data_IF_648944739039
#
_entry.id   IF_648944739039
#
_cell.length_a   1.000
_cell.length_b   1.000
_cell.length_c   1.000
_cell.angle_alpha   90.00
_cell.angle_beta   90.00
_cell.angle_gamma   90.00
#
_symmetry.space_group_name_H-M   'P 1'
#
loop_
_entity.id
_entity.type
_entity.pdbx_description
1 polymer ?
#
# COMPACT_ATOMS: atom_id res chain seq x y z
N UNK A 1 7.16 -3.60 -5.76
CA UNK A 1 5.67 -4.31 -5.08
C UNK A 1 5.01 -2.56 -4.43
N UNK A 2 3.60 -3.12 -4.54
CA UNK A 2 2.48 -2.11 -4.10
C UNK A 2 2.00 -2.62 -3.11
N UNK A 3 1.45 -1.97 -2.02
CA UNK A 3 0.92 -2.90 -0.79
C UNK A 3 -0.65 -1.77 -0.13
N UNK A 4 -1.68 -1.99 -0.75
CA UNK A 4 -2.37 -1.41 0.44
C UNK A 4 -2.74 -2.24 1.41
N UNK A 5 -2.80 -1.54 2.54
CA UNK A 5 -2.77 -1.81 4.15
C UNK A 5 -4.20 -1.45 4.70
N UNK A 6 -4.90 -2.70 5.29
CA UNK A 6 -5.88 -2.16 5.92
C UNK A 6 -5.99 -3.17 7.18
N UNK A 7 -6.70 -2.74 8.19
CA UNK A 7 -6.73 -2.85 9.67
C UNK A 7 -7.76 -4.62 9.44
N UNK A 8 -8.18 -4.77 8.59
CA UNK A 8 -9.71 -5.76 8.48
C UNK A 8 -10.69 -5.17 9.50
N UNK A 9 -10.95 -4.01 9.75
CA UNK A 9 -12.08 -3.47 10.51
C UNK A 9 -13.00 -2.41 9.76
N UNK A 10 -12.02 -2.23 8.49
CA UNK A 10 -13.00 -1.37 7.63
C UNK A 10 -11.92 0.47 7.40
N UNK A 11 -11.05 0.40 7.79
CA UNK A 11 -9.82 1.02 7.48
C UNK A 11 -8.52 0.89 6.56
N UNK A 12 -8.07 2.14 6.27
CA UNK A 12 -7.13 1.44 5.43
C UNK A 12 -5.81 2.73 5.58
N UNK A 13 -4.74 2.08 5.73
CA UNK A 13 -3.31 2.85 6.11
C UNK A 13 -2.77 3.69 4.41
N UNK A 14 -2.63 4.96 4.51
CA UNK A 14 -2.14 5.75 3.52
C UNK A 14 -1.18 6.63 4.03
N UNK A 15 0.12 7.02 2.77
CA UNK A 15 1.24 7.78 3.51
C UNK A 15 1.03 9.01 2.37
N UNK A 16 1.84 10.12 2.81
CA UNK A 16 2.27 11.14 1.59
C UNK A 16 3.69 11.34 2.08
N UNK A 17 4.22 11.04 1.06
CA UNK A 17 5.89 11.08 1.29
C UNK A 17 6.14 12.50 0.86
N UNK A 18 7.32 12.94 1.53
CA UNK A 18 7.91 14.26 1.72
C UNK A 18 8.59 14.41 0.46
N UNK A 19 8.57 13.92 -0.61
CA UNK A 19 9.22 14.55 -1.98
C UNK A 19 8.68 14.23 -3.36
N UNK A 20 7.51 13.39 -3.44
CA UNK A 20 6.89 12.72 -4.43
C UNK A 20 5.61 13.79 -4.91
N UNK A 21 4.84 13.23 -4.27
CA UNK A 21 3.33 14.02 -4.52
C UNK A 21 2.37 14.80 -2.78
N UNK A 22 1.77 15.18 -2.96
CA UNK A 22 0.61 15.91 -2.21
C UNK A 22 -0.18 14.77 -1.81
N UNK A 23 -0.43 14.31 -2.70
CA UNK A 23 -1.37 13.19 -2.43
C UNK A 23 -1.17 11.67 -2.00
N UNK A 24 -2.06 11.23 -1.37
CA UNK A 24 -1.89 9.82 -0.49
C UNK A 24 -1.82 9.13 -1.19
N UNK A 25 -1.16 8.13 -1.21
CA UNK A 25 -0.40 6.50 -1.73
C UNK A 25 -0.52 5.55 -0.92
N UNK A 26 -0.38 3.96 -1.24
CA UNK A 26 -0.09 2.76 -0.97
C UNK A 26 1.65 2.99 -0.76
N UNK A 27 1.73 2.17 0.69
CA UNK A 27 3.02 1.85 0.16
C UNK A 27 3.88 0.81 -0.47
N UNK A 28 4.75 2.11 -1.07
CA UNK A 28 5.53 0.72 -2.12
C UNK A 28 7.24 1.05 -2.52
N UNK A 29 8.00 -0.18 -3.43
CA UNK A 29 9.03 0.14 -3.22
C UNK A 29 9.85 -0.53 -4.35
N UNK A 30 11.09 -0.54 -4.53
CA UNK A 30 11.41 -1.66 -5.44
C UNK A 30 12.31 -2.94 -5.26
N UNK A 31 12.15 -4.08 -5.27
CA UNK A 31 12.27 -5.26 -4.85
C UNK A 31 13.93 -5.29 -4.99
N UNK A 32 14.63 -5.85 -3.56
CA UNK A 32 16.26 -5.54 -3.77
C UNK A 32 16.69 -6.66 -4.07
N UNK A 33 17.83 -7.11 -4.57
CA UNK A 33 18.66 -7.67 -4.86
C UNK A 33 18.73 -9.41 -3.89
N UNK A 34 18.22 -9.83 -3.91
CA UNK A 34 18.50 -11.33 -3.09
C UNK A 34 17.42 -11.16 -1.68
N UNK A 35 15.93 -10.42 -2.50
CA UNK A 35 14.61 -10.54 -1.51
C UNK A 35 13.61 -10.92 -2.75
N UNK A 36 12.58 -11.33 -2.03
CA UNK A 36 11.14 -11.51 -2.75
C UNK A 36 10.16 -10.64 -2.39
N UNK A 37 9.69 -10.44 -3.75
CA UNK A 37 8.65 -9.62 -3.45
C UNK A 37 7.77 -9.38 -1.90
N UNK A 38 7.54 -10.22 -1.69
CA UNK A 38 7.03 -10.38 -0.09
C UNK A 38 7.55 -9.92 0.87
N UNK A 39 9.06 -10.40 1.04
CA UNK A 39 9.98 -9.62 2.14
C UNK A 39 10.86 -8.44 2.07
N UNK A 40 10.34 -7.92 0.54
CA UNK A 40 10.03 -6.28 -0.38
C UNK A 40 9.37 -5.55 0.64
N UNK A 41 7.85 -6.06 0.60
CA UNK A 41 6.79 -5.29 1.18
C UNK A 41 6.60 -5.42 2.60
N UNK A 42 7.22 -6.63 3.71
CA UNK A 42 7.20 -6.52 4.99
C UNK A 42 8.23 -5.19 5.69
N UNK A 43 9.25 -5.16 4.76
CA UNK A 43 10.24 -4.29 4.96
C UNK A 43 9.81 -2.94 5.02
N UNK A 44 9.14 -2.39 3.07
CA UNK A 44 8.87 -1.24 3.04
C UNK A 44 7.83 -0.67 4.22
N UNK A 45 6.80 -1.43 4.53
CA UNK A 45 5.74 -1.40 5.61
C UNK A 45 6.22 -1.42 6.80
N UNK A 46 6.96 -1.88 7.42
CA UNK A 46 7.75 -1.36 8.82
C UNK A 46 8.53 -0.33 8.54
N UNK A 47 9.62 -0.44 7.34
CA UNK A 47 10.44 1.19 7.76
C UNK A 47 9.57 2.41 7.54
N UNK A 48 8.38 2.59 6.94
CA UNK A 48 7.49 3.59 6.92
C UNK A 48 6.37 3.81 7.12
N UNK A 49 5.97 2.85 8.12
CA UNK A 49 4.72 2.80 8.94
C UNK A 49 5.08 2.44 10.29
N UNK A 50 5.74 1.57 10.80
CA UNK A 50 6.11 0.96 11.91
C UNK A 50 4.57 0.05 12.14
N UNK A 51 3.99 -0.22 11.43
CA UNK A 51 2.92 -0.97 11.09
C UNK A 51 3.36 -2.64 11.07
N UNK A 52 2.42 -3.47 12.37
CA UNK A 52 2.94 -4.89 11.86
C UNK A 52 1.89 -5.90 11.02
N UNK A 53 2.21 -6.67 10.09
CA UNK A 53 1.61 -7.10 8.88
C UNK A 53 1.02 -8.21 9.37
N UNK A 54 -0.08 -8.53 9.28
CA UNK A 54 -0.99 -9.51 10.07
C UNK A 54 -0.74 -10.72 9.30
N UNK A 55 -0.88 -10.56 8.20
CA UNK A 55 -1.58 -11.20 6.78
C UNK A 55 -1.18 -10.46 5.45
N UNK A 56 -0.64 -11.32 4.11
CA UNK A 56 -0.72 -11.04 3.56
C UNK A 56 -1.20 -11.82 1.82
N UNK A 57 -2.18 -10.90 1.15
CA UNK A 57 -2.75 -11.79 -0.08
C UNK A 57 -2.06 -10.97 -1.31
N UNK A 58 -1.55 -11.93 -1.90
CA UNK A 58 -1.26 -11.58 -3.50
C UNK A 58 -2.35 -11.48 -4.18
N UNK A 59 -2.62 -9.76 -5.07
CA UNK A 59 -3.55 -9.68 -5.76
C UNK A 59 -3.75 -9.56 -7.33
N UNK A 60 -2.90 -8.99 -7.62
CA UNK A 60 -2.22 -8.69 -9.19
C UNK A 60 -1.47 -8.03 -9.41
N UNK A 61 -0.42 -8.35 -10.95
CA UNK A 61 0.43 -7.35 -10.56
C UNK A 61 0.33 -6.42 -11.95
N UNK A 62 0.30 -5.52 -12.20
CA UNK A 62 0.37 -3.94 -12.66
C UNK A 62 1.89 -3.19 -13.44
N UNK A 63 1.26 -2.56 -14.53
CA UNK A 63 2.57 -1.94 -15.25
C UNK A 63 2.36 -0.58 -14.62
N UNK A 64 3.53 0.01 -14.24
CA UNK A 64 3.77 1.61 -14.36
C UNK A 64 4.50 2.19 -15.29
N UNK A 65 3.86 3.05 -16.01
CA UNK A 65 4.54 3.36 -16.94
C UNK A 65 5.49 4.44 -16.58
N UNK A 66 5.21 5.23 -15.83
CA UNK A 66 6.43 5.96 -15.57
C UNK A 66 7.66 5.85 -15.14
N UNK A 67 7.43 4.57 -14.29
CA UNK A 67 9.37 3.83 -14.57
C UNK A 67 9.57 2.73 -15.13
N UNK A 68 8.68 2.25 -16.33
CA UNK A 68 8.39 1.11 -17.15
C UNK A 68 9.19 0.03 -16.18
N UNK A 69 7.89 -0.27 -15.09
CA UNK A 69 8.25 -1.58 -14.56
C UNK A 69 6.77 -2.38 -14.13
N UNK A 70 7.10 -3.29 -13.96
CA UNK A 70 6.46 -4.45 -12.83
C UNK A 70 6.15 -4.19 -11.67
N UNK A 71 4.93 -3.58 -11.14
CA UNK A 71 4.54 -3.93 -10.01
C UNK A 71 3.83 -5.40 -9.38
N UNK A 72 4.25 -5.75 -8.32
CA UNK A 72 3.22 -6.66 -7.59
C UNK A 72 2.47 -6.06 -6.38
N UNK A 73 0.91 -6.51 -6.86
CA UNK A 73 0.26 -6.06 -5.77
C UNK A 73 -0.11 -6.90 -4.36
N UNK A 74 -0.50 -5.86 -3.30
CA UNK A 74 -0.81 -7.14 -2.29
C UNK A 74 -1.85 -6.26 -1.41
N UNK A 75 -2.81 -6.97 -1.29
CA UNK A 75 -3.69 -6.47 0.63
C UNK A 75 -2.91 -7.21 1.21
N UNK A 76 -2.61 -6.19 2.38
CA UNK A 76 -1.89 -6.44 3.46
C UNK A 76 -2.87 -5.99 4.78
N UNK A 77 -3.12 -6.77 5.76
CA UNK A 77 -3.99 -6.96 6.78
C UNK A 77 -2.83 -6.41 7.83
N UNK A 78 -2.98 -5.22 8.41
CA UNK A 78 -1.98 -4.96 9.60
C UNK A 78 -2.69 -4.37 10.78
N UNK A 79 -2.34 -4.67 12.05
CA UNK A 79 -2.56 -4.61 13.20
C UNK A 79 -2.60 -3.06 12.99
N UNK A 80 -3.45 -2.50 13.66
CA UNK A 80 -4.11 -1.00 14.00
C UNK A 80 -3.34 -0.18 15.07
N UNK A 81 -2.78 0.73 14.75
CA UNK A 81 -2.10 1.45 15.80
C UNK A 81 -1.59 2.60 15.23
N UNK A 82 -0.08 2.85 15.81
CA UNK A 82 0.39 4.39 15.85
C UNK A 82 1.41 4.33 15.16
N UNK A 83 1.42 5.05 14.03
CA UNK A 83 2.47 5.08 12.84
C UNK A 83 4.13 5.67 13.14
N UNK A 84 4.95 4.92 13.37
CA UNK A 84 6.56 5.38 13.19
C UNK A 84 6.77 5.56 11.58
N UNK A 85 7.15 6.91 11.27
CA UNK A 85 7.44 7.24 9.87
C UNK A 85 8.80 7.86 9.56
N UNK A 86 9.34 7.39 8.47
CA UNK A 86 10.56 7.20 8.29
C UNK A 86 10.39 8.88 8.10
N UNK A 87 11.51 9.30 7.84
CA UNK A 87 12.07 10.40 7.24
C UNK A 87 11.73 10.83 5.46
N UNK A 88 11.37 9.67 5.28
CA UNK A 88 10.70 9.86 4.04
C UNK A 88 9.26 10.32 3.76
N UNK A 89 8.74 9.78 4.90
CA UNK A 89 7.13 9.77 4.78
C UNK A 89 6.88 11.00 5.82
N UNK A 90 6.02 12.28 5.18
CA UNK A 90 5.79 13.24 5.85
C UNK A 90 4.42 12.88 6.73
N UNK A 91 3.61 11.99 6.33
CA UNK A 91 2.08 11.94 7.50
C UNK A 91 1.79 10.47 6.80
N UNK A 92 0.92 10.15 7.76
CA UNK A 92 -0.12 8.70 7.41
C UNK A 92 -1.26 8.94 7.94
N UNK A 93 -2.30 8.12 7.81
CA UNK A 93 -3.53 8.23 8.27
C UNK A 93 -4.20 7.08 8.02
N UNK A 94 -5.08 6.71 9.17
CA UNK A 94 -6.06 5.24 9.02
C UNK A 94 -7.38 6.32 8.08
N UNK A 95 -8.31 5.58 7.07
CA UNK A 95 -9.12 6.60 6.42
C UNK A 95 -10.09 5.24 6.29
N UNK A 96 -11.52 5.49 6.31
CA UNK A 96 -12.49 4.84 6.02
C UNK A 96 -12.38 4.43 4.01
N UNK A 97 -12.98 3.03 3.84
CA UNK A 97 -13.46 2.62 2.70
C UNK A 97 -13.16 4.08 1.19
N UNK A 98 -14.69 4.31 1.59
CA UNK A 98 -14.87 5.80 0.39
C UNK A 98 -13.77 6.83 0.46
N UNK A 99 -13.23 7.07 1.97
CA UNK A 99 -12.19 8.14 1.89
C UNK A 99 -11.16 7.54 1.01
N UNK A 100 -10.57 6.59 1.12
CA UNK A 100 -9.46 5.89 0.65
C UNK A 100 -9.26 5.69 -0.92
N UNK A 101 -10.90 5.19 -1.27
CA UNK A 101 -10.84 5.09 -2.98
C UNK A 101 -10.70 6.34 -3.36
N UNK A 102 -11.43 7.66 -2.70
CA UNK A 102 -11.39 8.99 -3.46
C UNK A 102 -9.84 9.56 -3.53
N UNK A 103 -8.84 9.35 -2.26
CA UNK A 103 -7.69 9.57 -1.73
C UNK A 103 -6.78 9.20 -3.09
N UNK A 104 -7.13 7.72 -3.34
CA UNK A 104 -6.53 7.02 -4.32
C UNK A 104 -6.75 6.96 -5.46
N UNK A 105 -7.46 8.38 -5.92
CA UNK A 105 -8.32 8.33 -7.34
C UNK A 105 -7.43 9.05 -8.11
N UNK A 106 -6.49 9.75 -7.80
CA UNK A 106 -5.26 10.60 -8.42
C UNK A 106 -4.63 9.53 -8.87
N UNK A 107 -3.92 8.14 -8.25
CA UNK A 107 -2.98 7.33 -8.96
C UNK A 107 -3.16 6.86 -10.39
N UNK A 108 -2.69 6.03 -10.45
CA UNK A 108 -3.21 4.85 -11.29
C UNK A 108 -2.87 3.23 -11.16
N UNK A 109 -1.74 2.32 -10.09
CA UNK A 109 -1.37 1.44 -9.95
C UNK A 109 -2.17 1.63 -8.13
N UNK A 110 -2.25 2.16 -7.47
CA UNK A 110 -3.18 2.23 -6.08
C UNK A 110 -4.53 2.26 -6.31
N UNK A 111 -5.23 2.81 -7.03
CA UNK A 111 -6.35 2.80 -7.25
C UNK A 111 -7.05 1.59 -8.12
N UNK A 112 -5.77 0.87 -8.65
CA UNK A 112 -6.64 -0.59 -9.63
C UNK A 112 -6.42 -1.66 -8.69
N UNK A 113 -5.00 -1.34 -7.84
CA UNK A 113 -5.00 -2.37 -6.70
C UNK A 113 -5.93 -2.17 -5.31
N UNK A 114 -6.66 -1.05 -5.30
CA UNK A 114 -8.31 -0.75 -4.43
C UNK A 114 -8.74 -1.53 -5.23
N UNK A 115 -9.29 -1.26 -6.26
CA UNK A 115 -10.58 -2.02 -6.94
C UNK A 115 -10.43 -3.41 -7.33
N UNK A 116 -9.40 -3.66 -7.23
CA UNK A 116 -9.03 -5.71 -7.62
C UNK A 116 -8.97 -6.17 -6.24
N UNK A 117 -8.94 -5.39 -5.11
CA UNK A 117 -8.92 -6.17 -3.97
C UNK A 117 -10.37 -6.43 -3.40
N UNK A 118 -11.31 -5.32 -3.75
CA UNK A 118 -12.72 -5.34 -3.53
C UNK A 118 -13.39 -6.55 -4.42
N UNK A 119 -12.73 -6.53 -5.72
CA UNK A 119 -13.22 -7.49 -6.19
C UNK A 119 -13.25 -9.04 -6.19
N UNK A 120 -11.98 -8.84 -5.37
CA UNK A 120 -11.44 -10.35 -4.93
C UNK A 120 -12.28 -10.74 -3.54
N UNK A 121 -13.31 -9.52 -2.55
CA UNK A 121 -13.82 -9.91 -1.53
C UNK A 121 -15.49 -10.34 -2.18
N UNK A 122 -16.24 -9.57 -3.10
CA UNK A 122 -16.95 -9.41 -3.40
C UNK A 122 -17.21 -10.85 -4.60
N UNK A 123 -16.33 -11.71 -4.77
CA UNK A 123 -16.13 -12.61 -5.94
C UNK A 123 -15.69 -13.93 -4.82
N UNK A 124 -16.54 -13.95 -3.29
CA UNK A 124 -16.37 -14.98 -3.08
C UNK A 124 -18.19 -15.99 -3.21
#
# INVERSE_FOLDING_TARGET
MICLLTDGAGKHALIRQTYATRNYVCVAGFIKDHETAEQTALREIREETGLEVLNMRYISSYYYPKHDNLMLGYLCTVKHGEFRLSGEVETAGWFGLEEARELLSHGTVGKDLMRDSLRMNDGR
#
